data_IF_305419755594
#
_entry.id   IF_305419755594
#
_cell.length_a   1.000
_cell.length_b   1.000
_cell.length_c   1.000
_cell.angle_alpha   90.00
_cell.angle_beta   90.00
_cell.angle_gamma   90.00
#
_symmetry.space_group_name_H-M   'P 1'
#
loop_
_entity.id
_entity.type
_entity.pdbx_description
1 polymer ?
#
# COMPACT_ATOMS: atom_id res chain seq x y z
N UNK A 1 -1.00 -27.34 -59.53
CA UNK A 1 -1.31 -26.52 -58.77
C UNK A 1 -0.75 -26.89 -57.60
N UNK A 2 -0.26 -25.70 -57.14
CA UNK A 2 0.31 -26.32 -55.64
C UNK A 2 -0.31 -25.51 -54.73
N UNK A 3 -0.83 -26.49 -53.28
CA UNK A 3 -1.12 -25.45 -52.09
C UNK A 3 -0.26 -25.15 -51.80
N UNK A 4 -0.53 -23.86 -50.95
CA UNK A 4 0.44 -22.20 -50.73
C UNK A 4 0.63 -23.16 -48.82
N UNK A 5 1.71 -23.11 -48.58
CA UNK A 5 2.50 -23.63 -47.46
C UNK A 5 1.24 -22.76 -46.16
N UNK A 6 0.33 -23.25 -45.43
CA UNK A 6 -0.41 -22.82 -44.60
C UNK A 6 0.25 -22.30 -43.00
N UNK A 7 1.91 -21.25 -43.25
CA UNK A 7 1.98 -20.93 -41.61
C UNK A 7 0.70 -20.09 -41.12
N UNK A 8 0.47 -20.36 -39.90
CA UNK A 8 0.73 -20.16 -38.76
C UNK A 8 0.91 -21.25 -37.77
N UNK A 9 1.59 -21.70 -37.12
CA UNK A 9 1.17 -22.08 -36.49
C UNK A 9 1.10 -20.89 -34.49
N UNK A 10 -0.44 -21.02 -34.41
CA UNK A 10 -0.28 -19.84 -33.31
C UNK A 10 0.02 -20.94 -31.75
N UNK A 11 1.78 -20.66 -31.53
CA UNK A 11 2.09 -21.08 -30.89
C UNK A 11 0.96 -20.32 -29.69
N UNK A 12 0.51 -21.22 -29.07
CA UNK A 12 -0.20 -20.71 -27.78
C UNK A 12 0.68 -19.49 -26.35
N UNK A 13 1.58 -18.90 -27.25
CA UNK A 13 2.37 -17.71 -26.61
C UNK A 13 1.76 -16.73 -26.74
N UNK A 14 1.01 -16.55 -27.62
CA UNK A 14 -0.26 -15.52 -28.02
C UNK A 14 -1.43 -15.25 -27.33
N UNK A 15 -1.41 -16.17 -26.58
CA UNK A 15 -2.86 -16.21 -25.50
C UNK A 15 -2.17 -15.86 -23.88
N UNK A 16 -1.06 -15.77 -23.93
CA UNK A 16 -0.56 -15.46 -22.53
C UNK A 16 -0.36 -13.52 -22.53
N UNK A 17 -1.07 -13.20 -21.54
CA UNK A 17 -1.57 -11.95 -20.73
C UNK A 17 0.13 -11.76 -20.58
N UNK A 18 1.16 -10.73 -20.99
CA UNK A 18 2.44 -10.47 -20.79
C UNK A 18 2.70 -9.96 -19.54
N UNK A 19 3.01 -11.55 -18.73
CA UNK A 19 3.68 -11.47 -17.58
C UNK A 19 5.38 -11.91 -17.04
N UNK A 20 5.64 -11.04 -17.25
CA UNK A 20 6.86 -10.98 -17.58
C UNK A 20 8.02 -12.02 -16.21
N UNK A 21 7.17 -12.52 -15.15
CA UNK A 21 7.39 -13.71 -14.62
C UNK A 21 6.24 -14.76 -14.17
N UNK A 22 5.70 -15.50 -14.74
CA UNK A 22 4.23 -15.83 -13.46
C UNK A 22 4.56 -16.20 -11.83
N UNK A 23 6.11 -16.47 -11.91
CA UNK A 23 5.91 -17.53 -10.19
C UNK A 23 5.54 -15.76 -9.95
N UNK A 24 6.67 -14.63 -9.77
CA UNK A 24 6.38 -13.66 -9.50
C UNK A 24 4.63 -12.72 -9.04
N UNK A 25 4.59 -13.24 -10.31
CA UNK A 25 2.90 -12.27 -10.49
C UNK A 25 1.84 -13.49 -9.43
N UNK A 26 2.08 -14.56 -9.32
CA UNK A 26 1.27 -15.54 -8.42
C UNK A 26 2.00 -15.20 -6.93
N UNK A 27 3.01 -14.91 -6.70
CA UNK A 27 3.55 -14.50 -5.12
C UNK A 27 2.83 -13.09 -4.95
N UNK A 28 2.61 -12.09 -5.81
CA UNK A 28 2.43 -10.50 -5.44
C UNK A 28 0.74 -11.20 -5.35
N UNK A 29 0.34 -12.04 -5.95
CA UNK A 29 -1.43 -12.13 -6.30
C UNK A 29 -1.30 -12.39 -4.67
N UNK A 30 -0.88 -13.45 -4.25
CA UNK A 30 -1.15 -14.20 -3.01
C UNK A 30 -0.69 -13.16 -1.45
N UNK A 31 0.11 -12.43 -1.88
CA UNK A 31 0.21 -10.96 -0.79
C UNK A 31 -0.53 -10.34 -0.48
N UNK A 32 -1.28 -9.58 -2.18
CA UNK A 32 -2.43 -8.79 -2.12
C UNK A 32 -3.64 -9.91 -1.46
N UNK A 33 -3.93 -11.16 -1.49
CA UNK A 33 -4.92 -12.03 -1.18
C UNK A 33 -4.90 -11.95 0.44
N UNK A 34 -3.59 -11.68 1.09
CA UNK A 34 -3.70 -11.79 2.30
C UNK A 34 -3.78 -10.05 2.94
N UNK A 35 -3.61 -8.79 2.33
CA UNK A 35 -3.67 -7.46 2.40
C UNK A 35 -5.76 -7.76 2.45
N UNK A 36 -5.92 -8.40 1.74
CA UNK A 36 -7.48 -7.97 1.20
C UNK A 36 -8.41 -8.74 2.45
N UNK A 37 -7.87 -9.84 3.05
CA UNK A 37 -8.23 -10.26 4.53
C UNK A 37 -8.07 -9.52 5.59
N UNK A 38 -6.98 -8.10 5.15
CA UNK A 38 -6.59 -7.34 6.45
C UNK A 38 -6.16 -8.37 7.53
N UNK A 39 -5.18 -8.99 7.26
CA UNK A 39 -4.20 -10.21 7.77
C UNK A 39 -2.71 -9.95 7.62
N UNK A 40 -2.64 -9.55 6.45
CA UNK A 40 -1.35 -9.03 6.20
C UNK A 40 -1.00 -7.13 6.72
N UNK A 41 0.23 -7.24 6.98
CA UNK A 41 0.87 -6.18 7.38
C UNK A 41 1.64 -5.40 6.22
N UNK A 42 1.79 -3.78 6.07
CA UNK A 42 2.23 -3.45 5.21
C UNK A 42 3.07 -2.55 6.74
N UNK A 43 5.02 -2.87 5.98
CA UNK A 43 5.87 -2.42 6.66
C UNK A 43 6.44 -1.00 5.61
N UNK A 44 6.23 -0.26 5.99
CA UNK A 44 6.89 1.64 5.10
C UNK A 44 7.75 1.71 5.98
N UNK A 45 9.36 1.41 5.46
CA UNK A 45 10.61 2.38 5.77
C UNK A 45 10.55 3.78 4.88
N UNK A 46 10.42 4.79 5.36
CA UNK A 46 11.17 6.17 4.70
C UNK A 46 12.28 6.28 4.59
N UNK A 47 12.93 6.72 3.18
CA UNK A 47 14.16 6.98 2.98
C UNK A 47 14.56 8.21 2.39
N UNK A 48 13.47 8.84 2.79
CA UNK A 48 13.98 10.43 2.14
C UNK A 48 13.09 11.19 3.41
N UNK A 49 13.22 12.55 3.61
CA UNK A 49 12.52 13.33 4.15
C UNK A 49 11.12 13.75 3.52
N UNK A 50 10.09 13.20 2.76
CA UNK A 50 9.54 13.93 2.61
C UNK A 50 7.68 12.70 2.79
N UNK A 51 6.77 13.18 2.31
CA UNK A 51 5.54 13.19 2.51
C UNK A 51 5.18 11.84 1.70
N UNK A 52 4.92 10.81 2.58
CA UNK A 52 4.13 9.22 1.62
C UNK A 52 2.63 8.70 1.28
N UNK A 53 2.36 8.88 0.15
CA UNK A 53 0.71 8.72 -0.09
C UNK A 53 1.15 7.10 -0.25
N UNK A 54 0.21 6.31 0.39
CA UNK A 54 0.01 4.73 0.15
C UNK A 54 -0.59 4.44 -1.33
N UNK A 55 0.33 4.07 -1.86
CA UNK A 55 -0.60 3.14 -3.44
C UNK A 55 -1.92 2.86 -3.57
N UNK A 56 -2.37 3.00 -4.12
CA UNK A 56 -3.62 2.29 -4.68
C UNK A 56 -3.22 1.86 -6.27
N UNK A 57 -2.43 1.76 -6.87
CA UNK A 57 -2.02 1.45 -8.24
C UNK A 57 -1.98 -0.27 -8.50
N UNK A 58 -2.11 -0.99 -9.53
CA UNK A 58 -2.48 -2.62 -9.04
C UNK A 58 -0.60 -2.80 -9.71
N UNK A 59 -0.31 -4.24 -9.35
CA UNK A 59 0.61 -4.53 -8.26
C UNK A 59 1.24 -3.97 -7.40
N UNK A 60 0.83 -2.87 -6.94
CA UNK A 60 1.50 -2.02 -5.61
C UNK A 60 0.05 -1.72 -4.56
N UNK A 61 -0.74 -2.22 -4.91
CA UNK A 61 -2.14 -1.91 -3.94
C UNK A 61 -2.06 -1.71 -2.15
N UNK A 62 -1.47 -0.82 -1.59
CA UNK A 62 -1.12 -0.79 -0.20
C UNK A 62 -2.31 -0.58 0.48
N UNK A 63 -2.84 0.33 0.02
CA UNK A 63 -4.68 0.70 -0.10
C UNK A 63 -5.19 -0.92 0.74
N UNK A 64 -5.19 -2.06 0.67
CA UNK A 64 -6.00 -2.87 1.34
C UNK A 64 -5.41 -3.49 2.55
N UNK A 65 -4.30 -3.13 2.37
CA UNK A 65 -3.70 -3.18 4.11
C UNK A 65 -4.28 -2.88 5.22
N UNK A 66 -4.94 -4.00 5.91
CA UNK A 66 -5.83 -3.48 7.62
C UNK A 66 -4.65 -3.14 8.19
N UNK A 67 -3.30 -3.33 8.47
CA UNK A 67 -2.27 -2.80 9.64
C UNK A 67 -0.93 -2.27 8.81
N UNK A 68 -0.92 -1.26 9.12
CA UNK A 68 0.49 -0.28 8.63
C UNK A 68 1.14 0.40 9.52
N UNK A 69 2.53 -0.25 9.44
CA UNK A 69 3.84 0.18 10.09
C UNK A 69 4.84 1.44 9.22
N UNK A 70 4.79 2.48 9.93
CA UNK A 70 6.21 3.01 9.49
C UNK A 70 7.02 3.37 10.16
N UNK A 71 8.32 3.02 9.28
CA UNK A 71 9.47 2.94 10.38
C UNK A 71 10.70 4.36 9.52
N UNK A 72 11.65 4.56 10.28
CA UNK A 72 12.70 5.33 9.55
C UNK A 72 13.85 5.11 9.93
N UNK A 73 14.17 4.12 9.12
CA UNK A 73 15.77 3.31 9.18
C UNK A 73 16.69 4.23 9.11
N UNK A 74 17.73 4.83 10.09
CA UNK A 74 18.84 5.91 9.63
C UNK A 74 17.73 7.28 10.15
N UNK A 75 17.22 7.18 10.60
CA UNK A 75 16.59 8.55 11.14
C UNK A 75 16.23 9.62 10.40
N UNK A 76 16.07 9.83 8.84
CA UNK A 76 15.95 10.62 8.12
C UNK A 76 14.94 11.96 7.67
N UNK A 77 13.86 11.26 8.78
CA UNK A 77 13.14 12.38 9.26
C UNK A 77 13.63 13.25 9.96
N UNK A 78 13.62 14.62 9.32
CA UNK A 78 14.16 15.82 10.44
C UNK A 78 12.74 16.63 10.78
N UNK A 79 11.65 16.24 10.22
CA UNK A 79 10.41 17.12 10.88
C UNK A 79 9.11 15.91 10.87
N UNK A 80 7.90 16.19 11.41
CA UNK A 80 6.62 15.48 11.57
C UNK A 80 6.45 15.23 9.53
N UNK A 81 6.00 15.02 9.41
CA UNK A 81 5.28 13.94 7.44
C UNK A 81 3.74 14.01 7.59
N UNK A 82 3.74 13.73 6.61
CA UNK A 82 2.30 13.49 6.23
C UNK A 82 2.19 12.61 5.52
N UNK A 83 1.31 11.00 6.09
CA UNK A 83 1.03 9.83 5.42
C UNK A 83 -0.57 10.62 4.86
N UNK A 84 -0.02 10.16 3.41
CA UNK A 84 -1.34 10.39 2.67
C UNK A 84 -2.41 8.85 2.30
N UNK A 85 -3.24 8.69 3.47
CA UNK A 85 -4.30 7.24 3.23
C UNK A 85 -5.01 8.25 2.26
N UNK A 86 -5.36 6.96 1.03
CA UNK A 86 -6.51 6.75 -0.18
C UNK A 86 -8.05 6.87 0.93
N UNK A 87 -9.08 7.87 0.18
CA UNK A 87 -10.37 7.82 0.43
C UNK A 87 -11.03 6.68 0.58
N UNK A 88 -10.44 5.50 0.67
CA UNK A 88 -11.27 4.22 0.56
C UNK A 88 -11.72 3.61 1.73
N UNK A 89 -12.84 3.63 2.78
CA UNK A 89 -13.66 3.34 3.35
C UNK A 89 -13.39 2.38 4.04
N UNK A 90 -11.90 2.20 4.99
CA UNK A 90 -11.70 1.11 6.03
C UNK A 90 -10.84 1.37 7.23
N UNK A 91 -10.64 0.32 8.05
CA UNK A 91 -10.52 0.49 9.44
C UNK A 91 -9.28 -0.11 9.41
N UNK A 92 -8.38 0.98 9.55
CA UNK A 92 -6.47 0.19 9.50
C UNK A 92 -5.89 0.86 11.13
N UNK A 93 -5.30 -0.62 11.35
CA UNK A 93 -4.23 -0.24 12.65
C UNK A 93 -3.08 0.58 12.00
N UNK A 94 -2.54 1.50 12.77
CA UNK A 94 -1.34 2.06 11.91
C UNK A 94 -0.60 2.38 13.49
N UNK A 95 0.67 1.89 13.08
CA UNK A 95 2.34 2.29 13.99
C UNK A 95 2.78 3.32 13.35
N UNK A 96 2.76 4.31 14.51
CA UNK A 96 4.69 5.06 13.85
C UNK A 96 5.71 4.72 14.82
N UNK A 97 6.35 3.87 14.18
CA UNK A 97 7.60 3.76 14.53
C UNK A 97 8.71 4.51 14.06
N UNK A 98 8.77 6.00 13.99
CA UNK A 98 9.52 7.19 13.73
C UNK A 98 9.37 7.90 14.98
N UNK A 99 10.56 8.44 14.87
CA UNK A 99 11.41 9.47 16.25
C UNK A 99 10.30 10.69 15.60
N UNK A 100 9.58 10.78 14.74
CA UNK A 100 8.88 12.15 14.69
C UNK A 100 7.43 11.74 14.82
N UNK A 101 6.50 13.07 14.73
CA UNK A 101 5.12 13.01 14.60
C UNK A 101 4.48 13.00 13.18
N UNK A 102 3.76 11.83 12.77
CA UNK A 102 3.26 11.65 11.38
C UNK A 102 1.95 12.38 11.04
N UNK A 103 1.35 12.32 10.04
CA UNK A 103 -0.21 13.00 10.44
C UNK A 103 -0.96 12.04 9.39
N UNK A 104 -1.95 11.27 9.96
CA UNK A 104 -2.09 10.54 8.87
C UNK A 104 -3.68 10.81 8.23
N UNK A 105 -3.55 11.78 6.68
CA UNK A 105 -4.78 12.54 6.40
C UNK A 105 -4.67 11.56 4.94
N UNK A 106 -5.73 12.09 4.52
CA UNK A 106 -6.54 11.95 3.42
C UNK A 106 -5.66 13.33 2.29
N UNK A 107 -5.82 13.15 1.04
CA UNK A 107 -5.23 13.61 0.01
C UNK A 107 -5.95 15.78 -0.09
N UNK A 108 -7.58 15.70 0.53
CA UNK A 108 -7.94 16.85 0.26
C UNK A 108 -8.65 17.20 2.54
N UNK A 109 -8.49 16.08 2.75
CA UNK A 109 -9.52 15.79 4.32
C UNK A 109 -8.70 16.25 5.46
N UNK A 110 -8.92 16.37 6.71
CA UNK A 110 -8.43 16.38 7.95
C UNK A 110 -7.67 15.04 8.21
N UNK A 111 -6.71 14.93 9.21
CA UNK A 111 -6.08 13.67 9.64
C UNK A 111 -6.06 13.67 11.24
N UNK A 112 -5.38 12.66 11.43
CA UNK A 112 -4.71 12.01 12.93
C UNK A 112 -3.25 12.36 12.88
N UNK A 113 -3.06 12.81 14.14
CA UNK A 113 -1.51 13.03 14.59
C UNK A 113 -1.32 12.09 15.45
N UNK A 114 -0.16 10.65 15.11
CA UNK A 114 0.13 10.02 16.00
C UNK A 114 1.86 10.62 16.30
N UNK A 115 2.20 10.75 17.62
CA UNK A 115 3.53 11.16 18.14
C UNK A 115 4.46 10.07 18.07
N UNK A 116 5.73 9.97 18.07
CA UNK A 116 6.84 8.99 18.27
C UNK A 116 5.89 8.05 18.87
N UNK A 117 6.00 6.50 18.23
CA UNK A 117 5.93 5.30 19.07
C UNK A 117 4.49 5.14 19.46
N UNK A 118 3.81 5.89 19.15
CA UNK A 118 2.52 5.87 19.32
C UNK A 118 2.07 4.72 18.14
N UNK A 119 0.62 3.68 18.41
CA UNK A 119 -0.37 2.86 17.59
C UNK A 119 -1.47 3.66 17.50
N UNK A 120 -2.42 3.49 16.86
CA UNK A 120 -3.58 4.24 16.98
C UNK A 120 -4.75 2.57 15.70
N UNK A 121 -6.07 2.69 16.27
CA UNK A 121 -7.25 2.37 15.08
C UNK A 121 -7.39 4.23 14.32
N UNK A 122 -7.16 3.67 13.12
CA UNK A 122 -8.05 4.88 12.59
C UNK A 122 -8.69 4.81 11.59
N UNK A 123 -10.09 5.45 11.52
CA UNK A 123 -10.77 5.23 10.15
C UNK A 123 -10.36 6.21 9.17
N UNK A 124 -10.76 5.93 7.71
CA UNK A 124 -11.25 6.82 6.71
C UNK A 124 -12.68 6.95 6.32
N UNK A 125 -13.31 7.75 6.74
CA UNK A 125 -14.96 8.02 6.44
C UNK A 125 -15.45 7.81 4.90
N UNK A 126 -14.25 8.19 4.11
CA UNK A 126 -14.42 8.71 2.38
C UNK A 126 -13.80 9.92 2.75
N UNK A 127 -13.40 11.01 3.36
CA UNK A 127 -13.48 11.98 3.59
C UNK A 127 -12.01 12.96 4.04
N UNK A 128 -12.18 12.14 5.16
CA UNK A 128 -11.36 12.71 6.46
C UNK A 128 -10.43 11.56 7.38
N UNK A 129 -9.14 11.31 8.12
CA UNK A 129 -9.14 10.07 8.67
C UNK A 129 -9.52 10.65 10.37
N UNK A 130 -9.93 9.84 10.51
CA UNK A 130 -10.28 10.06 11.96
C UNK A 130 -9.73 8.75 12.93
N UNK A 131 -10.19 8.87 14.31
CA UNK A 131 -8.83 8.25 15.12
C UNK A 131 -10.37 7.53 16.12
N UNK A 132 -10.53 6.21 15.84
CA UNK A 132 -11.30 5.36 16.76
C UNK A 132 -11.14 4.93 17.90
N UNK A 133 -9.84 4.46 18.48
CA UNK A 133 -9.45 4.33 20.05
C UNK A 133 -8.01 4.50 20.12
N UNK A 134 -7.47 5.33 21.32
CA UNK A 134 -6.34 5.51 21.96
C UNK A 134 -6.07 4.87 22.83
N UNK A 135 -4.57 4.59 22.80
CA UNK A 135 -3.81 4.19 24.04
C UNK A 135 -3.56 2.66 24.13
N UNK A 136 -2.48 1.99 23.68
CA UNK A 136 -1.55 0.79 22.73
C UNK A 136 -0.21 1.30 22.93
#
# INVERSE_FOLDING_TARGET
MALPALGTTHSLKELQHPQDNPDVTVNDMRDQLGAIAGLAKLTKNLTSDADYTISTAAGTREDLYGLVKITDTGAVLTTGRNIIVPTRQQVRFVENATAQTLTFKTAAGTGEALTTGQKGWLECDGTNVVKLISGW
#
